data_IF_842783928545
#
_entry.id   IF_842783928545
#
_cell.length_a   1.000
_cell.length_b   1.000
_cell.length_c   1.000
_cell.angle_alpha   90.00
_cell.angle_beta   90.00
_cell.angle_gamma   90.00
#
_symmetry.space_group_name_H-M   'P 1'
#
loop_
_entity.id
_entity.type
_entity.pdbx_description
1 polymer ?
#
# COMPACT_ATOMS: atom_id res chain seq x y z
N UNK A 1 -42.66 -17.45 -19.65
CA UNK A 1 -41.51 -17.85 -19.27
C UNK A 1 -40.56 -16.94 -20.64
N UNK A 2 -40.37 -16.54 -21.99
CA UNK A 2 -39.46 -15.96 -23.24
C UNK A 2 -38.86 -14.89 -22.62
N UNK A 3 -40.18 -13.71 -22.10
CA UNK A 3 -39.58 -12.50 -21.56
C UNK A 3 -39.12 -11.72 -20.51
N UNK A 4 -39.47 -12.66 -19.47
CA UNK A 4 -38.55 -12.43 -17.99
C UNK A 4 -37.10 -12.99 -18.60
N UNK A 5 -36.43 -14.04 -19.51
CA UNK A 5 -35.41 -14.42 -19.67
C UNK A 5 -34.47 -13.48 -20.39
N UNK A 6 -35.15 -12.91 -21.23
CA UNK A 6 -34.44 -11.88 -22.40
C UNK A 6 -34.41 -10.44 -21.24
N UNK A 7 -35.21 -10.14 -20.50
CA UNK A 7 -34.67 -9.16 -19.59
C UNK A 7 -33.46 -9.10 -18.88
N UNK A 8 -33.35 -10.70 -18.39
CA UNK A 8 -32.49 -10.91 -17.17
C UNK A 8 -31.30 -10.74 -18.15
N UNK A 9 -31.02 -11.58 -19.77
CA UNK A 9 -29.81 -11.88 -20.54
C UNK A 9 -29.65 -10.08 -20.83
N UNK A 10 -30.55 -9.37 -20.63
CA UNK A 10 -29.87 -7.71 -21.47
C UNK A 10 -29.21 -6.83 -20.39
N UNK A 11 -29.75 -7.55 -18.65
CA UNK A 11 -29.06 -6.66 -17.45
C UNK A 11 -27.70 -7.47 -17.78
N UNK A 12 -27.50 -8.61 -17.83
CA UNK A 12 -26.46 -9.43 -17.84
C UNK A 12 -25.04 -8.67 -19.18
N UNK A 13 -25.74 -8.28 -19.82
CA UNK A 13 -25.03 -7.60 -21.04
C UNK A 13 -24.39 -6.54 -20.98
N UNK A 14 -25.12 -5.72 -19.71
CA UNK A 14 -24.71 -4.38 -19.40
C UNK A 14 -23.49 -3.96 -18.12
N UNK A 15 -23.16 -5.61 -17.82
CA UNK A 15 -22.19 -5.45 -16.54
C UNK A 15 -20.95 -4.87 -17.26
N UNK A 16 -20.52 -3.94 -16.73
CA UNK A 16 -18.88 -3.84 -17.29
C UNK A 16 -17.94 -4.24 -16.59
N UNK A 17 -17.39 -5.62 -17.17
CA UNK A 17 -16.23 -6.17 -16.66
C UNK A 17 -14.87 -5.56 -17.18
N UNK A 18 -15.03 -5.04 -17.65
CA UNK A 18 -14.20 -3.73 -17.84
C UNK A 18 -12.50 -3.32 -17.09
N UNK A 19 -13.18 -3.13 -15.65
CA UNK A 19 -12.37 -3.25 -14.17
C UNK A 19 -11.93 -4.44 -13.92
N UNK A 20 -12.24 -5.72 -14.23
CA UNK A 20 -12.19 -6.41 -13.73
C UNK A 20 -11.14 -7.82 -14.72
N UNK A 21 -11.61 -7.05 -16.11
CA UNK A 21 -10.45 -7.68 -17.05
C UNK A 21 -9.36 -6.89 -17.51
N UNK A 22 -8.03 -7.24 -17.79
CA UNK A 22 -7.07 -6.96 -18.27
C UNK A 22 -7.40 -6.11 -19.81
N UNK A 23 -6.83 -5.33 -20.10
CA UNK A 23 -7.13 -5.12 -21.84
C UNK A 23 -6.25 -5.79 -22.34
N UNK A 24 -6.34 -6.91 -22.70
CA UNK A 24 -5.63 -7.61 -24.32
C UNK A 24 -4.99 -6.71 -24.89
N UNK A 25 -4.72 -5.51 -25.20
CA UNK A 25 -4.23 -5.12 -26.03
C UNK A 25 -2.76 -4.49 -25.68
N UNK A 26 -2.35 -4.62 -24.61
CA UNK A 26 -1.30 -4.18 -23.51
C UNK A 26 -0.49 -5.36 -23.40
N UNK A 27 0.04 -6.35 -24.53
CA UNK A 27 1.27 -7.38 -23.72
C UNK A 27 2.87 -6.54 -23.68
N UNK A 28 3.31 -7.22 -22.21
CA UNK A 28 4.73 -6.39 -21.93
C UNK A 28 5.19 -6.64 -22.94
N UNK A 29 6.30 -5.50 -23.13
CA UNK A 29 7.60 -5.46 -23.84
C UNK A 29 8.39 -6.59 -23.36
N UNK A 30 9.08 -7.29 -24.54
CA UNK A 30 9.82 -8.07 -24.53
C UNK A 30 11.56 -7.81 -23.82
N UNK A 31 11.70 -6.41 -24.16
CA UNK A 31 12.85 -5.66 -24.23
C UNK A 31 12.33 -4.43 -23.67
N UNK A 32 13.61 -3.53 -22.97
CA UNK A 32 13.18 -2.94 -22.04
C UNK A 32 14.00 -1.97 -22.72
N UNK A 33 13.85 -0.58 -23.00
CA UNK A 33 14.50 0.43 -23.19
C UNK A 33 15.25 1.45 -22.35
N UNK A 34 16.62 1.70 -22.35
CA UNK A 34 17.52 2.06 -21.54
C UNK A 34 17.91 3.45 -21.78
N UNK A 35 17.88 4.29 -20.57
CA UNK A 35 17.38 5.64 -21.11
C UNK A 35 18.87 6.51 -20.57
N UNK A 36 19.49 7.47 -21.04
CA UNK A 36 20.28 8.38 -20.16
C UNK A 36 19.97 8.98 -19.33
N UNK A 37 20.58 10.14 -18.17
CA UNK A 37 20.54 11.05 -17.41
C UNK A 37 19.46 12.07 -18.19
N UNK A 38 19.16 12.42 -19.44
CA UNK A 38 19.57 13.06 -20.60
C UNK A 38 18.19 12.87 -20.97
N UNK A 39 17.38 11.78 -20.93
CA UNK A 39 16.22 11.39 -21.56
C UNK A 39 16.70 10.57 -22.57
N UNK A 40 17.62 10.60 -23.46
CA UNK A 40 18.32 9.98 -24.72
C UNK A 40 17.95 7.96 -24.47
N UNK A 41 17.62 8.06 -25.58
CA UNK A 41 17.56 6.71 -25.38
C UNK A 41 18.94 5.74 -25.72
N UNK A 42 19.67 4.80 -25.14
CA UNK A 42 20.80 4.36 -25.54
C UNK A 42 20.79 2.70 -26.18
N UNK A 43 19.75 2.13 -24.99
CA UNK A 43 20.01 0.48 -25.33
C UNK A 43 18.65 -0.18 -25.21
N UNK A 44 18.40 -1.51 -25.69
CA UNK A 44 17.80 -2.21 -25.32
C UNK A 44 18.29 -3.13 -24.22
N UNK A 45 17.46 -4.04 -23.24
CA UNK A 45 17.97 -5.27 -22.42
C UNK A 45 16.71 -5.90 -22.53
N UNK A 46 16.91 -7.33 -22.11
CA UNK A 46 15.70 -8.34 -21.94
C UNK A 46 15.24 -8.10 -21.07
N UNK A 47 13.95 -8.54 -21.00
CA UNK A 47 12.56 -8.20 -19.49
C UNK A 47 13.16 -9.04 -18.89
N UNK A 48 13.30 -9.40 -17.80
CA UNK A 48 13.43 -10.49 -16.85
C UNK A 48 11.55 -11.18 -16.71
N UNK A 49 11.68 -12.44 -16.55
CA UNK A 49 10.34 -12.95 -15.99
C UNK A 49 9.64 -12.23 -15.28
N UNK A 50 9.63 -11.58 -14.68
CA UNK A 50 8.96 -10.57 -14.00
C UNK A 50 8.10 -9.58 -13.86
N UNK A 51 8.32 -9.09 -15.53
CA UNK A 51 7.24 -7.62 -16.24
C UNK A 51 6.70 -8.99 -17.09
N UNK A 52 6.58 -10.10 -17.68
CA UNK A 52 6.06 -10.50 -18.10
C UNK A 52 4.61 -11.68 -17.35
N UNK A 53 4.50 -11.17 -15.92
CA UNK A 53 3.85 -12.56 -15.30
C UNK A 53 2.15 -11.78 -15.69
N UNK A 54 1.38 -12.31 -15.25
CA UNK A 54 0.03 -11.87 -15.39
C UNK A 54 -0.19 -11.03 -14.11
N UNK A 55 -0.77 -10.05 -14.01
CA UNK A 55 -1.49 -8.99 -12.71
C UNK A 55 -2.39 -9.73 -12.53
N UNK A 56 -2.07 -10.23 -11.10
CA UNK A 56 -3.19 -10.82 -9.61
C UNK A 56 -2.95 -9.83 -8.91
N UNK A 57 -4.70 -9.06 -8.80
CA UNK A 57 -4.79 -7.99 -7.73
C UNK A 57 -4.97 -8.62 -6.99
N UNK A 58 -5.89 -9.94 -6.23
CA UNK A 58 -6.11 -10.92 -5.78
C UNK A 58 -4.88 -11.30 -4.50
N UNK A 59 -3.98 -11.76 -5.06
CA UNK A 59 -2.73 -12.11 -4.61
C UNK A 59 -1.52 -10.53 -3.98
N UNK A 60 -2.15 -10.02 -4.65
CA UNK A 60 -1.34 -8.51 -3.96
C UNK A 60 -1.95 -8.12 -2.92
N UNK A 61 -3.09 -7.88 -3.20
CA UNK A 61 -3.98 -7.23 -1.93
C UNK A 61 -3.65 -8.22 -0.59
N UNK A 62 -3.57 -9.73 -0.78
CA UNK A 62 -3.25 -9.93 0.20
C UNK A 62 -2.04 -10.17 0.77
N UNK A 63 -0.94 -10.21 -0.08
CA UNK A 63 0.38 -9.77 0.57
C UNK A 63 0.89 -8.12 1.16
N UNK A 64 -0.33 -7.40 0.61
CA UNK A 64 -0.14 -6.60 0.93
C UNK A 64 -0.71 -6.52 2.79
N UNK A 65 -1.85 -7.06 2.97
CA UNK A 65 -2.11 -7.00 4.06
C UNK A 65 -1.54 -7.82 5.16
N UNK A 66 -0.90 -8.38 4.49
CA UNK A 66 0.15 -9.50 5.33
C UNK A 66 0.93 -9.21 5.96
N UNK A 67 1.55 -7.95 4.98
CA UNK A 67 2.87 -6.96 5.22
C UNK A 67 2.65 -6.07 5.87
N UNK A 68 1.34 -5.28 6.15
CA UNK A 68 0.96 -4.49 6.71
C UNK A 68 0.44 -4.86 7.98
N UNK A 69 0.24 -6.24 8.52
CA UNK A 69 -0.33 -6.25 9.56
C UNK A 69 0.45 -7.02 10.59
N UNK A 70 1.82 -6.88 9.49
CA UNK A 70 2.89 -7.83 10.36
C UNK A 70 3.62 -6.06 11.42
N UNK A 71 3.55 -4.97 11.01
CA UNK A 71 3.80 -3.86 11.80
C UNK A 71 2.79 -3.08 12.98
N UNK A 72 1.82 -4.24 12.56
CA UNK A 72 0.83 -3.60 14.01
C UNK A 72 1.40 -4.50 15.54
N UNK A 73 1.55 -3.53 16.71
CA UNK A 73 2.08 -4.01 17.98
C UNK A 73 0.80 -3.87 18.37
N UNK A 74 1.16 -5.33 19.36
CA UNK A 74 -0.21 -6.00 20.39
C UNK A 74 -0.65 -5.04 20.92
N UNK A 75 -1.89 -4.66 21.27
CA UNK A 75 -2.59 -3.74 22.15
C UNK A 75 -3.80 -4.32 23.05
N UNK A 76 -3.75 -4.11 23.94
CA UNK A 76 -4.77 -4.43 25.62
C UNK A 76 -5.60 -3.16 26.27
N UNK A 77 -6.01 -3.46 26.87
CA UNK A 77 -7.07 -2.01 27.77
C UNK A 77 -5.91 -3.13 29.18
N UNK A 78 -6.21 -1.93 30.14
CA UNK A 78 -5.69 -2.39 31.54
C UNK A 78 -6.78 -3.38 32.11
N UNK A 79 -6.37 -4.11 32.84
CA UNK A 79 -7.59 -5.73 32.74
C UNK A 79 -8.07 -5.17 33.98
N UNK A 80 -8.30 -4.30 35.27
CA UNK A 80 -8.99 -3.56 35.95
C UNK A 80 -9.65 -2.43 35.26
N UNK A 81 -9.83 -1.78 33.89
CA UNK A 81 -10.64 -1.21 33.56
C UNK A 81 -11.80 -1.33 33.70
N UNK A 82 -12.87 -0.72 34.38
CA UNK A 82 -14.20 -0.35 34.79
C UNK A 82 -14.41 -1.54 35.33
N UNK A 83 -13.62 -2.66 36.39
CA UNK A 83 -13.52 -3.51 37.26
C UNK A 83 -13.33 -3.16 38.58
N UNK A 84 -12.61 -1.84 39.21
CA UNK A 84 -11.92 -1.74 40.39
C UNK A 84 -12.73 -0.36 41.00
N UNK A 85 -14.38 -1.48 41.01
CA UNK A 85 -15.10 -0.38 42.13
C UNK A 85 -16.19 -1.23 43.05
N UNK A 86 -16.71 -1.25 44.23
CA UNK A 86 -17.13 -1.88 45.14
C UNK A 86 -18.56 -1.69 44.31
N UNK A 87 -19.39 -3.13 43.96
CA UNK A 87 -20.36 -3.02 43.29
C UNK A 87 -20.85 -4.21 43.79
N UNK A 88 -22.22 -4.15 43.71
CA UNK A 88 -22.75 -5.46 44.56
C UNK A 88 -24.44 -5.24 43.36
N UNK A 89 -24.93 -6.82 43.31
CA UNK A 89 -26.52 -6.97 42.67
C UNK A 89 -27.09 -6.77 44.03
N UNK A 90 -28.15 -5.88 44.24
CA UNK A 90 -29.08 -6.04 45.52
C UNK A 90 -30.26 -6.60 45.35
N UNK A 91 -30.22 -7.85 44.19
CA UNK A 91 -30.95 -9.16 43.79
C UNK A 91 -32.72 -8.39 43.02
N UNK A 92 -34.07 -9.17 43.73
CA UNK A 92 -34.88 -8.70 42.99
C UNK A 92 -35.82 -8.47 44.21
N UNK A 93 -37.10 -7.39 43.67
CA UNK A 93 -37.72 -6.67 44.72
C UNK A 93 -37.76 -5.14 44.87
N UNK A 94 -36.87 -4.81 43.66
CA UNK A 94 -36.40 -3.08 44.06
C UNK A 94 -37.03 -2.28 43.22
N UNK A 95 -37.54 -2.91 41.88
CA UNK A 95 -38.52 -2.95 40.86
C UNK A 95 -37.16 -2.27 39.90
N UNK A 96 -35.85 -2.35 39.90
CA UNK A 96 -34.89 -1.94 38.94
C UNK A 96 -34.06 -3.05 38.16
N UNK A 97 -33.60 -2.81 37.26
CA UNK A 97 -32.49 -3.40 36.70
C UNK A 97 -31.25 -4.25 37.70
N UNK A 98 -31.15 -5.78 37.49
CA UNK A 98 -30.45 -6.51 38.60
C UNK A 98 -28.66 -6.29 38.35
N UNK A 99 -28.41 -5.26 37.62
CA UNK A 99 -27.07 -4.77 37.40
C UNK A 99 -26.35 -4.51 38.88
N UNK A 100 -25.08 -4.54 38.67
CA UNK A 100 -24.12 -4.18 40.18
C UNK A 100 -24.42 -2.35 40.11
N UNK A 101 -24.32 -2.22 41.06
CA UNK A 101 -24.63 -1.16 41.35
C UNK A 101 -23.45 -0.52 43.00
N UNK A 102 -23.44 0.81 42.27
CA UNK A 102 -22.10 1.15 43.85
C UNK A 102 -23.23 1.20 44.95
N UNK A 103 -22.37 1.42 46.27
CA UNK A 103 -22.82 1.28 47.51
C UNK A 103 -22.72 2.66 48.10
N UNK A 104 -23.49 3.74 48.82
CA UNK A 104 -23.44 4.25 49.66
C UNK A 104 -23.81 5.52 48.70
N UNK A 105 -23.00 6.98 48.42
CA UNK A 105 -23.78 8.03 48.14
C UNK A 105 -24.11 8.31 46.40
N UNK A 106 -23.34 7.26 45.80
CA UNK A 106 -23.22 7.05 44.05
C UNK A 106 -24.63 6.27 43.72
N UNK A 107 -25.46 5.54 44.77
CA UNK A 107 -26.35 4.88 44.19
C UNK A 107 -28.05 5.55 43.97
N UNK A 108 -28.28 5.18 43.09
CA UNK A 108 -28.74 4.01 42.54
C UNK A 108 -27.98 3.60 41.04
N UNK A 109 -26.71 4.33 40.65
CA UNK A 109 -26.25 4.34 39.48
C UNK A 109 -25.69 2.69 39.28
N UNK A 110 -25.23 2.23 38.48
CA UNK A 110 -25.12 1.17 37.71
C UNK A 110 -23.63 1.49 37.59
N UNK A 111 -22.61 -0.17 37.63
CA UNK A 111 -21.21 -0.07 37.47
C UNK A 111 -21.13 -1.44 37.51
N UNK A 112 -19.51 -1.67 36.71
CA UNK A 112 -19.06 -3.05 36.24
C UNK A 112 -19.83 -3.97 34.73
N UNK A 113 -21.15 -3.35 34.66
CA UNK A 113 -22.17 -4.41 33.79
C UNK A 113 -21.30 -3.41 32.39
N UNK A 114 -21.37 -3.87 30.63
CA UNK A 114 -20.78 -3.48 30.13
C UNK A 114 -21.72 -2.38 29.04
N UNK A 115 -22.74 -2.41 29.64
CA UNK A 115 -23.98 -0.99 29.35
C UNK A 115 -23.47 0.07 30.04
N UNK A 116 -23.48 0.03 31.32
CA UNK A 116 -23.14 1.31 32.21
C UNK A 116 -22.46 2.67 31.71
N UNK A 117 -22.21 3.26 32.07
CA UNK A 117 -21.21 4.56 31.90
C UNK A 117 -20.55 4.19 33.31
N UNK A 118 -18.81 3.93 32.28
CA UNK A 118 -17.54 3.83 33.20
C UNK A 118 -17.62 2.00 34.19
N UNK A 119 -18.15 1.75 33.00
CA UNK A 119 -18.35 -0.28 33.54
C UNK A 119 -17.44 -0.15 32.13
N UNK A 120 -17.33 -2.22 32.49
CA UNK A 120 -15.91 -3.14 31.64
C UNK A 120 -16.27 -2.99 30.16
N UNK A 121 -16.04 -2.78 29.25
CA UNK A 121 -15.71 -3.27 28.25
C UNK A 121 -15.91 -5.12 28.00
N UNK A 122 -17.46 -4.96 27.03
CA UNK A 122 -17.40 -6.77 27.24
C UNK A 122 -16.60 -7.40 26.32
N UNK A 123 -15.82 -7.10 25.36
CA UNK A 123 -15.04 -7.27 24.50
C UNK A 123 -13.48 -6.30 24.52
N UNK A 124 -12.84 -6.36 25.21
CA UNK A 124 -11.70 -5.66 25.62
C UNK A 124 -10.63 -6.14 24.67
N UNK A 125 -9.91 -5.17 23.81
CA UNK A 125 -8.34 -6.08 23.06
C UNK A 125 -7.93 -6.07 23.70
N UNK A 126 -7.21 -7.62 23.63
CA UNK A 126 -5.75 -8.28 23.90
C UNK A 126 -4.84 -8.16 23.28
N UNK A 127 -3.82 -8.16 23.99
CA UNK A 127 -2.66 -8.51 23.60
C UNK A 127 -2.35 -9.56 22.98
N UNK A 128 -2.73 -10.55 23.47
CA UNK A 128 -2.43 -12.13 23.01
C UNK A 128 -3.52 -12.18 21.50
N UNK A 129 -3.72 -11.14 21.03
CA UNK A 129 -4.89 -11.24 19.83
C UNK A 129 -3.58 -11.46 18.91
N UNK A 130 -3.53 -12.61 17.60
CA UNK A 130 -2.86 -12.49 16.38
C UNK A 130 -3.67 -11.43 15.65
N UNK A 131 -2.20 -10.45 15.41
CA UNK A 131 -2.73 -9.39 14.36
C UNK A 131 -2.33 -9.80 13.07
N UNK A 132 -1.23 -10.54 13.11
CA UNK A 132 -0.14 -10.44 11.67
C UNK A 132 -0.89 -11.71 10.89
N UNK A 133 -1.58 -11.43 9.58
CA UNK A 133 -1.85 -12.62 8.73
C UNK A 133 -0.90 -13.13 8.13
N UNK A 134 -0.79 -14.35 8.32
CA UNK A 134 0.46 -14.69 7.75
C UNK A 134 0.31 -15.14 6.07
N UNK A 135 1.29 -15.59 5.25
CA UNK A 135 1.24 -15.96 4.01
C UNK A 135 2.57 -16.87 3.21
N UNK A 136 2.17 -17.78 2.43
CA UNK A 136 3.18 -18.35 2.29
C UNK A 136 4.35 -18.10 1.45
N UNK A 137 5.15 -17.93 1.82
CA UNK A 137 6.38 -17.89 0.66
C UNK A 137 6.34 -17.20 -0.72
N UNK A 138 5.84 -18.74 -1.17
CA UNK A 138 6.26 -19.14 -2.63
C UNK A 138 5.00 -17.95 -3.10
N UNK A 139 3.83 -17.91 -2.50
CA UNK A 139 2.43 -16.66 -3.13
C UNK A 139 3.26 -15.34 -2.45
N UNK A 140 3.86 -15.04 -1.85
CA UNK A 140 4.43 -13.85 -1.38
C UNK A 140 5.55 -13.29 -2.37
N UNK A 141 6.31 -14.44 -2.71
CA UNK A 141 6.71 -14.26 -4.49
C UNK A 141 6.08 -13.71 -5.39
N UNK A 142 5.28 -14.74 -5.79
CA UNK A 142 4.52 -14.51 -7.21
C UNK A 142 3.72 -13.10 -6.60
N UNK A 143 3.61 -12.44 -5.73
CA UNK A 143 2.55 -11.43 -5.58
C UNK A 143 3.40 -10.17 -5.57
N UNK A 144 4.55 -10.60 -5.12
CA UNK A 144 5.33 -9.46 -5.79
C UNK A 144 5.75 -9.27 -7.23
N UNK A 145 6.30 -10.77 -7.81
CA UNK A 145 6.17 -10.79 -9.37
C UNK A 145 5.00 -9.89 -10.21
N UNK A 146 3.84 -10.28 -9.91
CA UNK A 146 2.65 -9.92 -10.70
C UNK A 146 2.96 -8.10 -10.13
N UNK A 147 2.90 -7.39 -9.11
CA UNK A 147 3.13 -6.25 -8.36
C UNK A 147 4.08 -5.55 -9.55
N UNK A 148 5.50 -6.46 -9.83
CA UNK A 148 6.95 -5.64 -10.59
C UNK A 148 5.49 -5.83 -12.32
N UNK A 149 5.27 -6.67 -12.14
CA UNK A 149 4.42 -6.73 -13.97
C UNK A 149 3.95 -5.64 -14.10
N UNK A 150 2.97 -5.53 -12.51
CA UNK A 150 1.67 -4.39 -13.24
C UNK A 150 2.34 -2.55 -13.58
N UNK A 151 3.54 -2.63 -12.95
CA UNK A 151 4.62 -1.34 -13.41
C UNK A 151 5.07 -1.13 -14.89
N UNK A 152 4.75 -2.30 -15.81
CA UNK A 152 5.03 -2.02 -17.03
C UNK A 152 3.89 -1.49 -17.75
N UNK A 153 2.59 -2.03 -17.68
CA UNK A 153 1.43 -1.26 -17.87
C UNK A 153 1.13 -0.18 -17.56
N UNK A 154 0.92 0.78 -18.67
CA UNK A 154 0.45 2.27 -18.48
C UNK A 154 -1.11 2.26 -18.33
N UNK A 155 -1.87 1.53 -18.74
CA UNK A 155 -3.04 1.50 -17.83
C UNK A 155 -3.19 1.43 -16.62
N UNK A 156 -2.33 0.26 -15.88
CA UNK A 156 -2.60 0.16 -14.19
C UNK A 156 -1.49 1.14 -13.38
N UNK A 157 -0.78 2.17 -14.19
CA UNK A 157 -0.19 3.03 -14.12
C UNK A 157 -0.90 4.34 -14.09
N UNK A 158 -1.65 4.51 -15.00
CA UNK A 158 -2.40 5.63 -14.82
C UNK A 158 -3.93 5.18 -14.16
N UNK A 159 -4.49 4.41 -14.00
CA UNK A 159 -5.66 3.96 -13.19
C UNK A 159 -5.45 4.21 -11.50
N UNK A 160 -3.80 3.69 -11.22
CA UNK A 160 -3.49 4.45 -10.47
C UNK A 160 -3.61 6.10 -9.94
N UNK A 161 -3.62 6.54 -10.82
CA UNK A 161 -3.29 8.11 -10.69
C UNK A 161 -2.39 8.63 -11.18
N UNK A 162 -1.39 7.93 -11.46
CA UNK A 162 0.28 8.76 -12.00
C UNK A 162 0.16 9.27 -12.74
N UNK A 163 0.83 10.89 -13.20
CA UNK A 163 0.94 10.92 -14.42
C UNK A 163 1.95 11.04 -15.29
N UNK A 164 1.44 9.61 -16.43
CA UNK A 164 2.50 8.59 -17.23
C UNK A 164 2.73 9.89 -18.78
N UNK A 165 2.07 10.65 -18.81
CA UNK A 165 1.95 11.40 -20.46
C UNK A 165 3.10 11.74 -21.07
N UNK A 166 4.22 11.97 -20.41
CA UNK A 166 5.37 13.05 -20.60
C UNK A 166 6.62 11.87 -20.41
N UNK A 167 5.92 10.32 -19.67
CA UNK A 167 7.25 9.02 -19.61
C UNK A 167 7.61 8.91 -20.67
N UNK A 168 8.47 8.31 -21.56
CA UNK A 168 8.82 7.93 -22.99
C UNK A 168 8.29 5.89 -22.96
N UNK A 169 8.46 5.32 -21.78
CA UNK A 169 8.07 4.26 -21.82
C UNK A 169 7.72 3.61 -20.30
N UNK A 170 7.60 2.57 -20.41
CA UNK A 170 7.54 1.86 -19.20
C UNK A 170 7.70 0.27 -19.13
N UNK A 171 8.07 -0.39 -18.25
CA UNK A 171 9.00 0.31 -17.44
C UNK A 171 10.19 1.07 -17.47
N UNK A 172 10.32 2.03 -16.45
CA UNK A 172 11.37 3.12 -17.41
C UNK A 172 12.55 2.50 -16.66
N UNK A 173 13.78 2.45 -17.61
CA UNK A 173 15.16 1.72 -17.20
C UNK A 173 16.26 2.96 -17.61
N UNK A 174 16.74 3.45 -16.32
CA UNK A 174 18.02 4.39 -16.86
C UNK A 174 19.09 3.59 -16.26
N UNK A 175 20.60 4.48 -17.02
CA UNK A 175 21.77 3.87 -16.86
C UNK A 175 22.68 3.92 -15.75
N UNK A 176 23.19 2.82 -14.95
CA UNK A 176 24.07 2.75 -13.77
C UNK A 176 24.79 4.20 -13.01
N UNK A 177 25.28 5.03 -13.81
CA UNK A 177 25.95 6.28 -13.85
C UNK A 177 24.90 6.86 -12.88
N UNK A 178 23.50 7.20 -12.83
CA UNK A 178 22.45 8.04 -12.05
C UNK A 178 22.30 7.76 -10.78
N UNK A 179 22.82 5.98 -10.09
CA UNK A 179 22.98 5.83 -8.57
C UNK A 179 24.20 6.37 -8.29
N UNK A 180 25.17 7.13 -8.97
CA UNK A 180 25.97 8.35 -8.42
C UNK A 180 25.80 9.86 -8.43
N UNK A 181 24.21 9.87 -8.70
CA UNK A 181 24.41 11.33 -8.62
C UNK A 181 23.96 11.51 -6.88
N UNK A 182 24.47 12.29 -6.24
CA UNK A 182 24.39 12.59 -5.01
C UNK A 182 23.83 13.76 -4.75
N UNK A 183 23.48 15.03 -5.53
CA UNK A 183 22.81 15.89 -5.15
C UNK A 183 21.51 15.73 -5.80
N UNK A 184 20.71 16.52 -4.90
CA UNK A 184 19.33 16.62 -5.31
C UNK A 184 18.79 17.43 -6.50
N UNK A 185 19.75 18.67 -6.52
CA UNK A 185 19.22 19.32 -7.75
C UNK A 185 19.73 18.72 -9.34
N UNK A 186 20.37 18.06 -9.37
CA UNK A 186 21.07 16.74 -10.48
C UNK A 186 20.40 15.78 -10.46
N UNK A 187 19.45 15.36 -9.51
CA UNK A 187 18.14 13.91 -9.65
C UNK A 187 17.02 14.75 -9.81
N UNK A 188 16.36 16.43 -10.13
CA UNK A 188 15.42 17.11 -10.13
C UNK A 188 15.48 17.14 -11.47
N UNK A 189 17.10 17.15 -12.32
CA UNK A 189 17.28 17.26 -13.79
C UNK A 189 16.70 15.96 -14.27
N UNK A 190 17.58 14.86 -13.82
CA UNK A 190 17.10 13.70 -14.82
C UNK A 190 15.55 13.39 -14.29
N UNK A 191 14.72 13.75 -13.44
CA UNK A 191 13.43 13.35 -12.93
C UNK A 191 12.38 14.47 -14.25
N UNK A 192 13.09 15.66 -14.12
CA UNK A 192 12.21 16.63 -15.39
C UNK A 192 12.86 16.07 -16.95
N UNK A 193 13.77 15.74 -17.10
CA UNK A 193 14.78 14.84 -18.41
C UNK A 193 13.51 13.70 -18.53
N UNK A 194 13.35 12.73 -17.68
CA UNK A 194 12.35 11.26 -17.71
C UNK A 194 10.86 11.55 -17.97
N UNK A 195 10.61 12.84 -17.65
CA UNK A 195 9.40 13.17 -17.19
C UNK A 195 8.39 12.60 -16.02
N UNK A 196 9.05 12.50 -15.07
CA UNK A 196 8.44 11.85 -14.05
C UNK A 196 8.43 12.97 -12.99
N UNK A 197 8.65 13.92 -13.01
CA UNK A 197 8.79 15.36 -12.28
C UNK A 197 6.98 15.93 -12.30
N UNK A 198 6.06 15.95 -13.25
CA UNK A 198 4.87 16.18 -12.79
C UNK A 198 3.83 15.00 -11.89
N UNK A 199 4.49 13.90 -11.90
CA UNK A 199 3.95 12.77 -10.74
C UNK A 199 4.47 13.44 -9.18
N UNK A 200 5.46 13.99 -9.44
CA UNK A 200 6.09 14.67 -7.78
C UNK A 200 5.39 15.68 -7.63
N UNK A 201 5.16 16.66 -8.50
CA UNK A 201 4.51 17.93 -8.17
C UNK A 201 2.73 17.48 -7.76
N UNK A 202 2.35 16.52 -8.73
CA UNK A 202 1.10 15.88 -8.31
C UNK A 202 0.85 15.54 -6.28
N UNK A 203 2.20 14.66 -6.64
CA UNK A 203 2.26 14.49 -4.82
C UNK A 203 2.37 15.80 -3.80
N UNK A 204 3.46 16.75 -4.27
CA UNK A 204 3.25 17.91 -3.22
C UNK A 204 2.02 18.63 -2.93
N UNK A 205 1.43 18.59 -4.46
CA UNK A 205 0.11 19.21 -4.06
C UNK A 205 -0.91 18.59 -3.60
N UNK A 206 -0.90 17.26 -3.35
CA UNK A 206 -1.88 16.56 -2.57
C UNK A 206 -1.69 15.95 -1.46
N UNK A 207 -0.20 17.04 -0.48
CA UNK A 207 -0.54 16.55 1.03
C UNK A 207 -1.54 17.24 1.78
N UNK A 208 -1.98 16.87 2.42
CA UNK A 208 -2.82 17.43 3.38
C UNK A 208 -3.22 16.78 4.62
N UNK A 209 -4.08 17.54 5.24
CA UNK A 209 -4.37 17.37 6.81
C UNK A 209 -4.76 15.84 7.20
N UNK A 210 -4.29 14.88 7.95
CA UNK A 210 -4.98 13.83 8.06
C UNK A 210 -6.64 13.76 8.92
N UNK A 211 -7.66 13.25 8.33
CA UNK A 211 -8.36 13.47 9.16
C UNK A 211 -8.55 12.38 10.50
N UNK A 212 -9.53 12.56 11.61
CA UNK A 212 -9.15 11.87 12.86
C UNK A 212 -8.10 11.96 13.95
N UNK A 213 -8.23 11.23 14.53
CA UNK A 213 -7.23 11.44 15.93
C UNK A 213 -5.59 11.35 15.46
N UNK A 214 -5.42 10.88 14.36
CA UNK A 214 -4.10 10.19 13.81
C UNK A 214 -3.11 11.07 13.33
N UNK A 215 -3.88 12.94 13.44
CA UNK A 215 -2.75 13.91 13.38
C UNK A 215 -2.22 14.36 14.53
N UNK A 216 -3.32 13.98 15.88
CA UNK A 216 -2.96 13.90 17.26
C UNK A 216 -1.61 13.01 18.04
N UNK A 217 -1.48 12.14 17.58
CA UNK A 217 -0.36 11.05 17.17
C UNK A 217 0.86 10.68 16.47
N UNK A 218 1.23 12.11 15.94
CA UNK A 218 2.15 12.22 14.99
C UNK A 218 2.24 12.23 13.83
N UNK A 219 0.94 11.79 13.31
CA UNK A 219 0.78 11.77 11.60
C UNK A 219 0.01 12.75 11.36
N UNK A 220 0.46 13.97 11.15
CA UNK A 220 -0.73 14.72 10.85
C UNK A 220 -1.03 15.28 9.48
N UNK A 221 0.14 14.98 8.44
CA UNK A 221 0.14 14.96 7.30
C UNK A 221 -0.25 13.41 6.74
N UNK A 222 -1.13 13.81 5.34
CA UNK A 222 -1.11 12.36 4.46
C UNK A 222 -0.77 12.79 3.47
N UNK A 223 0.22 12.45 2.84
CA UNK A 223 1.18 12.63 1.53
C UNK A 223 0.88 11.41 0.66
N UNK A 224 0.77 11.64 -0.93
CA UNK A 224 0.39 10.47 -2.10
C UNK A 224 1.82 10.70 -2.35
N UNK A 225 1.50 8.78 -2.64
CA UNK A 225 2.68 8.26 -3.21
C UNK A 225 2.72 8.84 -4.64
N UNK A 226 4.46 8.87 -5.00
CA UNK A 226 4.92 9.05 -6.75
C UNK A 226 5.89 8.35 -6.79
N UNK A 227 7.03 8.31 -7.86
CA UNK A 227 7.42 7.82 -8.02
C UNK A 227 8.09 6.64 -6.88
N UNK A 228 8.60 5.34 -7.39
CA UNK A 228 9.62 4.56 -6.96
C UNK A 228 10.84 4.10 -7.78
N UNK A 229 11.72 4.77 -7.17
CA UNK A 229 13.11 4.04 -7.58
C UNK A 229 13.58 3.06 -6.88
N UNK A 230 14.34 2.51 -7.89
CA UNK A 230 14.60 0.63 -7.57
C UNK A 230 16.12 0.90 -8.05
N UNK A 231 16.94 0.76 -6.99
CA UNK A 231 18.93 1.15 -7.27
C UNK A 231 19.29 -0.28 -7.25
N UNK A 232 20.52 -0.75 -6.74
CA UNK A 232 21.09 -1.77 -7.45
C UNK A 232 21.83 -2.18 -5.53
N UNK A 233 22.06 -0.74 -4.85
CA UNK A 233 22.56 -1.56 -3.61
C UNK A 233 21.88 0.05 -3.07
N UNK A 234 21.74 -0.01 -1.69
CA UNK A 234 21.37 0.22 -0.29
C UNK A 234 22.27 1.85 -0.03
N UNK A 235 23.59 1.68 -0.68
CA UNK A 235 24.20 2.61 -0.23
C UNK A 235 24.47 3.76 -1.49
N UNK A 236 23.61 3.47 -2.13
CA UNK A 236 23.76 4.40 -3.67
C UNK A 236 23.81 5.48 -3.15
N UNK A 237 24.89 6.70 -3.45
CA UNK A 237 24.26 8.39 -3.51
C UNK A 237 22.95 8.96 -3.76
N UNK A 238 22.56 8.27 -4.88
CA UNK A 238 21.26 8.63 -5.35
C UNK A 238 19.83 8.58 -4.27
N UNK A 239 19.59 7.38 -3.01
CA UNK A 239 18.96 7.22 -2.01
C UNK A 239 18.99 8.42 -1.75
N UNK A 240 20.13 9.35 -0.86
CA UNK A 240 19.82 10.58 -0.34
C UNK A 240 19.57 11.89 -0.72
N UNK A 241 20.10 11.47 -2.09
CA UNK A 241 19.44 12.89 -3.61
C UNK A 241 18.31 12.82 -3.69
N UNK A 242 17.19 12.00 -3.59
CA UNK A 242 15.53 11.50 -4.04
C UNK A 242 14.83 11.58 -3.26
N UNK A 243 14.95 10.75 -1.71
CA UNK A 243 14.29 10.38 -0.38
C UNK A 243 13.34 11.86 0.14
N UNK A 244 13.67 12.83 -0.40
CA UNK A 244 13.34 14.47 -0.07
C UNK A 244 12.26 14.59 -0.91
N UNK A 245 12.37 14.25 -2.05
CA UNK A 245 11.23 14.63 -3.03
C UNK A 245 9.94 14.09 -2.40
N UNK A 246 9.07 14.90 -2.48
CA UNK A 246 7.50 14.44 -2.16
C UNK A 246 6.65 13.27 -2.90
N UNK A 247 6.35 12.48 -1.82
CA UNK A 247 5.66 10.77 -2.13
C UNK A 247 6.74 9.84 -2.65
N UNK A 248 7.95 10.85 -3.26
CA UNK A 248 8.97 8.85 -3.77
C UNK A 248 9.70 8.59 -2.91
N UNK A 249 9.63 6.91 -3.29
CA UNK A 249 10.44 5.73 -2.37
C UNK A 249 11.50 5.51 -2.89
N UNK A 250 12.75 5.39 -2.61
CA UNK A 250 13.75 4.91 -2.92
C UNK A 250 14.01 4.00 -2.08
N UNK A 251 14.43 2.36 -3.07
CA UNK A 251 14.63 1.15 -2.16
C UNK A 251 15.54 0.33 -2.98
N UNK A 252 16.59 -0.44 -2.27
CA UNK A 252 17.28 -1.69 -3.15
C UNK A 252 16.33 -2.70 -3.38
N UNK A 253 17.27 -2.95 -4.68
CA UNK A 253 16.09 -4.54 -5.23
C UNK A 253 16.03 -5.46 -3.96
N UNK A 254 16.84 -6.09 -3.06
CA UNK A 254 17.03 -6.70 -1.82
C UNK A 254 15.68 -6.36 -1.24
N UNK A 255 15.76 -5.16 -0.73
CA UNK A 255 14.68 -4.94 0.08
C UNK A 255 13.19 -4.42 -0.64
N UNK A 256 12.83 -4.91 -1.96
CA UNK A 256 11.37 -4.52 -2.10
C UNK A 256 10.16 -5.77 -1.63
N UNK A 257 9.27 -4.77 -1.31
CA UNK A 257 8.02 -5.74 -0.68
C UNK A 257 6.66 -4.88 -1.03
N UNK A 258 6.24 -5.31 -0.56
CA UNK A 258 4.68 -5.33 -1.43
C UNK A 258 3.69 -3.63 -0.89
N UNK A 259 4.43 -3.26 0.18
CA UNK A 259 3.81 -2.01 0.63
C UNK A 259 4.99 -0.71 -0.23
N UNK A 260 5.80 -0.99 -0.97
CA UNK A 260 6.39 -0.45 -1.66
C UNK A 260 6.10 0.03 -3.07
N UNK A 261 5.89 -1.75 -3.65
CA UNK A 261 5.55 -2.17 -4.73
C UNK A 261 4.05 -1.64 -4.99
N UNK A 262 2.77 -1.75 -4.09
CA UNK A 262 1.42 -1.78 -4.17
C UNK A 262 1.23 -0.73 -2.92
N UNK A 263 1.59 0.25 -2.75
CA UNK A 263 1.15 0.99 -1.74
C UNK A 263 -1.05 0.92 -1.48
N UNK A 264 -1.55 0.87 -0.31
CA UNK A 264 -2.70 0.51 -0.41
C UNK A 264 -3.35 -0.82 -1.14
N UNK A 265 -2.21 -1.66 -1.57
CA UNK A 265 -2.72 -3.11 -2.63
C UNK A 265 -2.96 -2.97 -3.42
N UNK A 266 -3.33 -1.58 -4.00
CA UNK A 266 -3.48 -1.27 -5.42
C UNK A 266 -2.61 -1.49 -6.34
N UNK A 267 -2.04 -2.60 -7.14
CA UNK A 267 -0.84 -2.16 -8.82
C UNK A 267 -0.47 -0.84 -9.24
N UNK A 268 0.28 -0.98 -10.14
CA UNK A 268 0.44 -0.17 -10.63
C UNK A 268 1.29 1.42 -10.36
N UNK A 269 2.45 0.97 -9.55
CA UNK A 269 2.88 2.38 -9.02
C UNK A 269 4.24 2.37 -9.84
N UNK A 270 3.97 3.95 -10.49
CA UNK A 270 5.17 4.56 -11.47
C UNK A 270 6.75 4.43 -10.90
N UNK A 271 7.20 3.46 -11.57
CA UNK A 271 8.72 3.18 -11.15
C UNK A 271 9.83 3.71 -12.41
N UNK A 272 10.89 3.83 -12.01
CA UNK A 272 12.31 4.05 -12.16
C UNK A 272 13.09 3.06 -11.75
N UNK A 273 13.57 1.83 -12.96
CA UNK A 273 15.12 1.16 -12.40
C UNK A 273 16.20 1.46 -12.82
N UNK A 274 17.21 1.00 -12.08
CA UNK A 274 18.57 0.89 -12.95
C UNK A 274 18.82 -0.38 -13.56
N UNK A 275 19.42 -0.36 -14.50
CA UNK A 275 20.23 -1.39 -15.23
C UNK A 275 20.90 -2.86 -14.54
N UNK A 276 21.67 -2.37 -13.51
CA UNK A 276 21.88 -3.41 -12.33
C UNK A 276 21.01 -3.96 -11.65
N UNK A 277 19.73 -2.92 -11.04
CA UNK A 277 18.61 -3.35 -9.91
C UNK A 277 18.24 -4.29 -11.10
N UNK A 278 17.90 -4.02 -12.35
CA UNK A 278 17.16 -5.48 -13.36
C UNK A 278 17.94 -6.51 -13.40
N UNK A 279 19.13 -6.27 -13.74
CA UNK A 279 19.81 -7.76 -13.91
C UNK A 279 19.73 -8.40 -12.18
N UNK A 280 19.91 -7.75 -10.87
CA UNK A 280 19.89 -8.52 -9.78
C UNK A 280 18.73 -8.76 -9.82
N UNK A 281 17.50 -8.36 -10.30
CA UNK A 281 16.26 -8.83 -10.09
C UNK A 281 16.14 -10.43 -10.81
N UNK A 282 17.01 -10.56 -11.92
CA UNK A 282 16.81 -12.32 -12.08
C UNK A 282 16.90 -12.97 -11.59
N UNK A 283 17.57 -13.04 -10.54
CA UNK A 283 17.91 -13.58 -9.49
C UNK A 283 16.69 -13.94 -7.91
N UNK A 284 16.16 -13.14 -8.28
CA UNK A 284 15.41 -12.66 -6.75
C UNK A 284 13.78 -12.72 -6.93
N UNK A 285 13.06 -13.42 -5.98
CA UNK A 285 11.85 -13.72 -5.93
C UNK A 285 10.98 -14.78 -7.25
N UNK A 286 12.22 -15.75 -7.15
CA UNK A 286 11.78 -17.35 -8.30
C UNK A 286 11.04 -17.93 -7.35
#
# INVERSE_FOLDING_TARGET
>A
MSAVVSEVLVKFKQLDLSPYIQPLEERPATKLKVYDPNGAYVADIDAPVHFLEPVRVDLIRRAYLSALTARFQPKGVYEGAGKEHSCESFGVGLGIARIPRYKGSLWPRGCFAPNTVGGRRAHPPRPEKRLHEEINKREKNLAIRSAIAATAYKSWVSKRGHVVDKVPALPLVVMDDVEKIGKAKDARKLFEALGLWPDVERAARGVKIRAGKGKMRGRRYKEPKSVLVVVSDVDAPLVDAVRNFPGVDVVAVNQLNMLVLAPGGEPGRLTLWTVKAVEKLRGLFL
#
